data_IF_291709452496
#
_entry.id   IF_291709452496
#
_cell.length_a   1.000
_cell.length_b   1.000
_cell.length_c   1.000
_cell.angle_alpha   90.00
_cell.angle_beta   90.00
_cell.angle_gamma   90.00
#
_symmetry.space_group_name_H-M   'P 1'
#
loop_
_entity.id
_entity.type
_entity.pdbx_description
1 polymer ?
#
# COMPACT_ATOMS: atom_id res chain seq x y z
N UNK A 1 2.10 15.27 -16.52
CA UNK A 1 0.95 16.30 -16.37
C UNK A 1 1.93 17.13 -16.09
N UNK A 2 1.16 18.53 -16.30
CA UNK A 2 1.97 20.34 -16.00
C UNK A 2 0.92 20.65 -15.32
N UNK A 3 1.32 21.26 -14.34
CA UNK A 3 0.39 22.44 -13.30
C UNK A 3 1.04 23.82 -13.60
N UNK A 4 0.01 24.72 -13.78
CA UNK A 4 0.20 25.99 -13.20
C UNK A 4 0.74 26.22 -11.49
N UNK A 5 2.02 26.75 -11.56
CA UNK A 5 2.11 26.92 -10.28
C UNK A 5 1.33 28.28 -9.26
N UNK A 6 0.43 28.73 -9.72
CA UNK A 6 -0.22 29.96 -9.38
C UNK A 6 -1.91 28.90 -9.04
N UNK A 7 -2.01 27.45 -9.59
CA UNK A 7 -2.80 26.61 -9.42
C UNK A 7 -2.45 25.79 -8.31
N UNK A 8 -1.12 25.43 -8.42
CA UNK A 8 -0.52 24.57 -7.20
C UNK A 8 -0.64 25.13 -5.75
N UNK A 9 -0.40 26.35 -5.82
CA UNK A 9 -0.07 27.67 -4.49
C UNK A 9 -1.60 27.16 -4.18
N UNK A 10 -2.62 27.69 -5.17
CA UNK A 10 -4.00 28.20 -4.32
C UNK A 10 -4.91 26.61 -3.11
N UNK A 11 -4.07 25.35 -3.58
CA UNK A 11 -4.27 24.72 -2.37
C UNK A 11 -3.64 24.63 -1.03
N UNK A 12 -2.65 25.09 -0.83
CA UNK A 12 -1.91 25.35 0.36
C UNK A 12 -2.83 26.04 1.26
N UNK A 13 -3.24 27.11 1.60
CA UNK A 13 -4.25 27.34 2.37
C UNK A 13 -5.15 26.42 3.16
N UNK A 14 -5.71 26.00 1.64
CA UNK A 14 -6.87 24.58 2.43
C UNK A 14 -6.40 23.39 2.93
N UNK A 15 -5.29 22.68 2.49
CA UNK A 15 -4.23 21.85 3.33
C UNK A 15 -3.79 21.95 4.37
N UNK A 16 -3.41 23.42 4.77
CA UNK A 16 -2.82 23.65 5.98
C UNK A 16 -4.07 23.85 7.12
N UNK A 17 -4.97 24.32 6.77
CA UNK A 17 -6.69 24.40 7.46
C UNK A 17 -6.88 22.90 7.58
N UNK A 18 -6.97 22.21 7.26
CA UNK A 18 -7.78 20.91 6.69
C UNK A 18 -6.32 20.05 8.20
N UNK A 19 -5.34 20.62 8.35
CA UNK A 19 -3.90 19.74 8.83
C UNK A 19 -3.89 20.13 9.97
N UNK A 20 -4.44 21.81 10.44
CA UNK A 20 -4.57 22.28 11.48
C UNK A 20 -6.12 21.50 12.03
N UNK A 21 -7.05 21.78 11.42
CA UNK A 21 -8.20 21.12 12.08
C UNK A 21 -8.06 19.74 12.35
N UNK A 22 -7.78 18.88 11.62
CA UNK A 22 -8.13 17.85 11.46
C UNK A 22 -6.83 16.76 11.95
N UNK A 23 -5.66 17.42 12.26
CA UNK A 23 -4.78 16.93 13.21
C UNK A 23 -3.62 15.83 12.09
N UNK A 24 -4.09 15.36 10.70
CA UNK A 24 -4.12 14.67 10.21
C UNK A 24 -3.69 15.31 8.51
N UNK A 25 -2.75 14.95 7.72
CA UNK A 25 -3.13 15.25 6.35
C UNK A 25 -4.30 14.69 5.38
N UNK A 26 -4.59 15.18 4.61
CA UNK A 26 -5.79 15.11 3.75
C UNK A 26 -5.11 13.43 2.31
N UNK A 27 -6.10 13.11 2.41
CA UNK A 27 -5.51 11.81 1.09
C UNK A 27 -5.52 12.45 -0.15
N UNK A 28 -6.56 13.04 -0.58
CA UNK A 28 -5.94 13.67 -1.64
C UNK A 28 -7.23 15.23 -1.44
N UNK A 29 -6.28 16.13 -2.58
CA UNK A 29 -7.15 17.26 -2.99
C UNK A 29 -7.15 17.70 -4.05
N UNK A 30 -7.81 18.53 -4.64
CA UNK A 30 -7.98 19.24 -6.05
C UNK A 30 -6.98 20.30 -6.68
N UNK A 31 -6.18 19.95 -7.39
CA UNK A 31 -5.17 20.66 -7.57
C UNK A 31 -5.53 21.18 -9.26
N UNK A 32 -6.75 22.78 -9.39
CA UNK A 32 -7.61 22.81 -10.59
C UNK A 32 -8.36 21.60 -10.49
N UNK A 33 -8.59 21.32 -11.80
CA UNK A 33 -9.81 20.43 -12.52
C UNK A 33 -9.21 18.93 -12.42
N UNK A 34 -8.05 18.80 -11.16
CA UNK A 34 -7.41 17.51 -11.46
C UNK A 34 -7.30 16.87 -9.44
N UNK A 35 -7.83 15.78 -9.31
CA UNK A 35 -7.65 15.13 -8.01
C UNK A 35 -6.51 14.39 -7.71
N UNK A 36 -5.68 14.90 -6.69
CA UNK A 36 -4.13 14.12 -6.65
C UNK A 36 -4.28 13.54 -5.14
N UNK A 37 -3.40 12.71 -5.06
CA UNK A 37 -2.80 12.24 -3.76
C UNK A 37 -2.02 13.49 -3.16
N UNK A 38 -2.13 13.44 -1.74
CA UNK A 38 -1.54 14.29 -1.08
C UNK A 38 0.33 14.32 -1.02
N UNK A 39 0.61 12.61 -1.76
CA UNK A 39 1.93 13.15 -2.21
C UNK A 39 2.65 13.45 -3.41
N UNK A 40 1.38 13.63 -4.16
CA UNK A 40 1.75 14.05 -5.87
C UNK A 40 1.84 16.08 -5.51
N UNK A 41 0.81 16.08 -4.21
CA UNK A 41 0.69 17.65 -3.90
C UNK A 41 2.04 17.92 -3.03
N UNK A 42 2.79 17.47 -2.52
CA UNK A 42 4.02 17.40 -2.09
C UNK A 42 5.35 17.65 -2.83
N UNK A 43 5.01 16.41 -3.81
CA UNK A 43 5.92 16.83 -4.78
C UNK A 43 5.93 18.13 -5.46
N UNK A 44 4.85 18.57 -5.85
CA UNK A 44 4.62 19.96 -6.55
C UNK A 44 4.79 20.71 -6.07
N UNK A 45 4.56 20.87 -4.40
CA UNK A 45 4.88 22.18 -3.73
C UNK A 45 6.27 22.37 -3.26
N UNK A 46 6.48 20.83 -3.36
CA UNK A 46 8.38 21.41 -2.80
C UNK A 46 8.84 21.78 -4.58
N UNK A 47 8.78 21.29 -5.38
CA UNK A 47 8.66 21.88 -7.06
C UNK A 47 8.83 23.46 -6.84
N UNK A 48 7.81 23.96 -6.67
CA UNK A 48 7.14 25.43 -6.29
C UNK A 48 8.43 26.09 -5.66
N UNK A 49 8.41 25.67 -4.41
CA UNK A 49 9.45 26.31 -3.60
C UNK A 49 10.60 25.93 -3.83
N UNK A 50 11.38 24.74 -4.19
CA UNK A 50 12.74 24.74 -4.93
C UNK A 50 13.09 25.23 -6.23
N UNK A 51 12.24 25.91 -7.01
CA UNK A 51 12.02 26.72 -8.22
C UNK A 51 11.84 28.15 -7.71
N UNK A 52 11.81 28.74 -6.31
CA UNK A 52 11.94 30.02 -5.75
C UNK A 52 10.40 30.85 -6.61
N UNK A 53 9.40 29.67 -6.69
CA UNK A 53 7.76 30.17 -7.38
C UNK A 53 8.45 30.99 -8.93
N UNK A 54 9.03 31.09 -9.03
CA UNK A 54 9.83 31.35 -10.38
C UNK A 54 9.49 30.66 -11.56
N UNK A 55 8.92 29.12 -11.24
CA UNK A 55 8.60 28.68 -12.78
C UNK A 55 7.13 28.65 -13.02
N UNK A 56 6.40 29.15 -13.91
CA UNK A 56 5.37 29.45 -14.29
C UNK A 56 4.31 28.06 -14.27
N UNK A 57 4.86 26.69 -14.38
CA UNK A 57 4.62 25.84 -14.15
C UNK A 57 5.05 24.21 -13.64
N UNK A 58 4.95 23.67 -13.12
CA UNK A 58 5.81 22.57 -12.46
C UNK A 58 4.63 21.03 -13.10
N UNK A 59 6.02 19.93 -13.58
CA UNK A 59 5.64 18.78 -13.97
C UNK A 59 5.70 18.03 -12.49
N UNK A 60 4.40 17.19 -12.69
CA UNK A 60 4.08 16.21 -11.97
C UNK A 60 4.75 14.93 -12.90
N UNK A 61 6.24 14.01 -12.14
CA UNK A 61 6.74 12.89 -12.48
C UNK A 61 5.78 12.01 -12.02
N UNK A 62 5.61 10.67 -12.82
CA UNK A 62 4.61 9.06 -12.23
C UNK A 62 5.10 9.11 -11.38
N UNK A 63 3.23 9.18 -11.00
CA UNK A 63 3.03 7.99 -9.62
C UNK A 63 3.98 8.08 -8.47
N UNK A 64 3.60 9.04 -7.37
CA UNK A 64 4.56 8.91 -6.05
C UNK A 64 3.36 8.04 -5.25
N UNK A 65 4.06 6.87 -5.21
CA UNK A 65 3.07 5.83 -4.30
C UNK A 65 3.80 6.14 -3.14
N UNK A 66 3.68 6.42 -1.96
CA UNK A 66 3.85 5.58 -0.66
C UNK A 66 3.40 4.39 0.11
N UNK A 67 4.63 3.89 0.16
CA UNK A 67 4.40 2.80 0.80
C UNK A 67 5.61 2.20 2.08
N UNK A 68 5.42 2.95 2.97
CA UNK A 68 6.14 2.73 4.64
C UNK A 68 5.34 3.30 5.67
N UNK A 69 5.86 2.36 6.21
CA UNK A 69 5.40 2.61 8.12
C UNK A 69 5.21 4.21 8.12
N UNK A 70 4.43 4.77 8.91
CA UNK A 70 4.05 6.11 9.49
C UNK A 70 5.57 6.21 10.88
N UNK A 71 5.92 6.84 10.32
CA UNK A 71 7.01 7.73 11.54
C UNK A 71 6.29 8.39 12.53
N UNK A 72 6.50 8.00 13.46
CA UNK A 72 6.53 9.04 14.62
C UNK A 72 7.21 10.07 15.01
N UNK A 73 6.85 11.52 14.63
CA UNK A 73 7.45 12.62 14.97
C UNK A 73 8.25 12.79 16.21
N UNK A 74 9.39 13.17 16.62
CA UNK A 74 9.51 13.79 18.11
C UNK A 74 10.13 14.21 17.99
N UNK A 75 10.21 15.95 16.71
CA UNK A 75 10.80 17.10 16.16
C UNK A 75 9.70 18.30 16.69
N UNK A 76 10.61 19.08 17.27
CA UNK A 76 9.69 20.84 18.02
C UNK A 76 11.47 21.30 17.31
N UNK A 77 11.73 21.91 16.26
CA UNK A 77 12.34 22.73 15.84
C UNK A 77 12.02 23.58 14.68
N UNK A 78 13.02 24.84 14.81
CA UNK A 78 12.89 25.58 13.94
C UNK A 78 14.07 25.50 12.82
N UNK A 79 13.85 25.24 11.62
CA UNK A 79 15.11 24.41 10.53
C UNK A 79 14.80 25.92 9.65
N UNK A 80 16.00 26.23 9.48
CA UNK A 80 16.35 27.77 8.83
C UNK A 80 16.13 27.29 7.21
N UNK A 81 15.84 28.48 6.65
CA UNK A 81 15.51 28.67 5.06
C UNK A 81 16.75 27.46 4.17
N UNK A 82 18.74 27.79 4.86
CA UNK A 82 19.37 27.35 3.91
C UNK A 82 18.97 25.59 4.33
N UNK A 83 18.37 24.85 5.26
CA UNK A 83 18.47 23.93 5.69
C UNK A 83 16.98 23.16 5.23
N UNK A 84 15.97 23.64 5.21
CA UNK A 84 14.57 23.00 4.54
C UNK A 84 14.55 23.09 3.41
N UNK A 85 15.67 24.13 2.23
CA UNK A 85 15.89 23.73 0.99
C UNK A 85 16.91 22.90 0.46
N UNK A 86 17.58 22.71 1.35
CA UNK A 86 18.45 21.45 1.33
C UNK A 86 17.18 19.82 1.72
N UNK A 87 16.17 20.20 2.38
CA UNK A 87 15.76 18.87 2.65
C UNK A 87 14.66 18.87 1.89
N UNK A 88 14.38 19.52 0.90
CA UNK A 88 13.51 19.51 -0.36
C UNK A 88 14.22 19.03 -1.28
N UNK A 89 15.04 19.71 -2.00
CA UNK A 89 16.18 19.01 -2.87
C UNK A 89 16.29 18.01 -2.55
N UNK A 90 16.60 17.07 -0.98
CA UNK A 90 16.88 15.97 -0.86
C UNK A 90 15.66 15.32 -1.35
N UNK A 91 14.10 15.62 -0.73
CA UNK A 91 13.04 14.85 -0.88
C UNK A 91 12.57 14.93 -2.88
N UNK A 92 13.04 15.99 -3.41
CA UNK A 92 12.86 15.61 -4.94
C UNK A 92 13.37 14.98 -5.16
N UNK A 93 14.86 14.55 -5.19
CA UNK A 93 15.62 14.19 -6.05
C UNK A 93 15.68 12.29 -5.36
N UNK A 94 14.73 12.35 -3.74
CA UNK A 94 14.53 10.70 -3.83
C UNK A 94 13.19 10.40 -4.67
N UNK A 95 12.50 11.20 -4.75
CA UNK A 95 11.23 10.98 -5.46
C UNK A 95 11.39 10.74 -6.63
N UNK A 96 12.54 11.25 -7.57
CA UNK A 96 12.95 11.46 -8.66
C UNK A 96 13.57 9.45 -8.92
N UNK A 97 14.40 9.69 -8.08
CA UNK A 97 15.18 7.93 -7.69
C UNK A 97 14.60 6.72 -7.68
N UNK A 98 13.55 6.89 -6.66
CA UNK A 98 12.58 5.69 -6.47
C UNK A 98 11.22 5.76 -6.76
N UNK A 99 10.77 6.47 -7.13
CA UNK A 99 9.67 6.88 -7.92
C UNK A 99 8.18 6.99 -6.94
N UNK A 100 8.85 7.31 -5.19
CA UNK A 100 8.33 6.92 -4.34
C UNK A 100 8.01 8.17 -3.40
N UNK A 101 7.44 8.72 -2.37
CA UNK A 101 7.89 9.73 -1.37
C UNK A 101 8.62 8.75 -0.66
N UNK A 102 9.81 9.85 0.32
CA UNK A 102 10.37 8.99 1.45
C UNK A 102 9.47 8.77 2.98
N UNK A 103 9.30 7.76 3.38
CA UNK A 103 8.94 7.87 5.14
C UNK A 103 8.78 8.82 6.04
N UNK A 104 9.92 9.30 6.03
CA UNK A 104 10.55 10.64 6.77
C UNK A 104 12.15 11.40 6.13
N UNK A 105 11.87 12.48 6.01
CA UNK A 105 12.63 13.30 5.32
C UNK A 105 13.86 13.92 6.75
N UNK A 106 15.10 13.90 6.60
CA UNK A 106 16.03 14.47 7.67
C UNK A 106 16.53 15.66 7.84
N UNK A 107 16.19 16.16 8.72
CA UNK A 107 16.68 18.00 8.76
C UNK A 107 18.57 18.09 8.91
N UNK A 108 18.72 18.82 7.95
CA UNK A 108 20.22 18.68 8.01
C UNK A 108 21.13 18.88 9.09
N UNK A 109 20.97 19.91 10.04
CA UNK A 109 21.52 20.63 11.49
C UNK A 109 20.99 19.09 13.00
N UNK A 110 20.27 19.15 13.16
CA UNK A 110 20.04 18.02 14.16
C UNK A 110 20.01 16.51 13.62
N UNK A 111 20.10 16.28 12.58
CA UNK A 111 19.56 14.55 11.97
C UNK A 111 18.36 14.57 12.06
N UNK A 112 17.17 15.09 12.70
CA UNK A 112 16.22 14.73 13.12
C UNK A 112 15.23 14.27 12.08
N UNK A 113 14.73 13.07 12.02
CA UNK A 113 13.69 12.85 11.09
C UNK A 113 12.33 13.43 11.48
N UNK A 114 11.65 13.59 10.57
CA UNK A 114 10.32 14.46 10.10
C UNK A 114 9.40 13.13 9.13
N UNK A 115 8.73 13.45 9.97
CA UNK A 115 7.48 12.63 9.00
C UNK A 115 6.97 13.21 7.48
N UNK A 116 6.55 12.23 7.25
CA UNK A 116 6.06 12.93 5.41
C UNK A 116 4.83 13.55 5.80
N UNK A 117 3.97 13.67 7.05
CA UNK A 117 2.84 14.11 7.14
C UNK A 117 3.60 15.72 7.82
N UNK A 118 3.83 15.64 8.40
CA UNK A 118 4.54 17.23 9.18
C UNK A 118 5.27 17.31 8.40
N UNK A 119 6.18 17.46 7.25
CA UNK A 119 6.84 17.80 6.28
C UNK A 119 5.82 18.34 5.30
N UNK A 120 5.04 17.72 4.82
CA UNK A 120 3.49 18.55 3.67
C UNK A 120 3.30 19.47 4.15
N UNK A 121 2.88 19.39 5.78
CA UNK A 121 2.54 20.48 6.94
C UNK A 121 3.28 22.01 6.34
N UNK A 122 4.70 21.56 6.87
CA UNK A 122 5.68 23.00 6.53
C UNK A 122 5.46 23.29 5.14
N UNK A 123 5.37 22.68 4.57
CA UNK A 123 5.48 23.18 3.09
C UNK A 123 4.37 23.93 2.29
N UNK A 124 3.34 23.44 3.05
CA UNK A 124 2.03 24.55 2.71
C UNK A 124 2.06 25.74 3.20
N UNK A 125 2.82 25.55 5.04
CA UNK A 125 2.92 26.89 5.75
C UNK A 125 4.32 27.57 4.81
N UNK A 126 4.94 27.31 4.32
CA UNK A 126 5.56 28.17 3.37
C UNK A 126 5.45 28.72 2.35
N UNK A 127 4.48 28.05 1.49
CA UNK A 127 3.78 28.75 0.63
C UNK A 127 2.81 29.58 1.10
N UNK A 128 1.75 29.28 1.66
CA UNK A 128 1.18 30.16 2.47
C UNK A 128 1.79 31.79 2.94
N UNK A 129 2.81 31.65 3.83
CA UNK A 129 3.70 32.48 4.03
C UNK A 129 4.36 33.59 2.66
N UNK A 130 4.48 33.03 1.69
CA UNK A 130 5.10 33.09 -0.06
C UNK A 130 4.27 34.05 0.09
N UNK A 131 2.72 33.67 -0.21
CA UNK A 131 1.87 34.08 -0.92
C UNK A 131 1.53 35.97 0.07
N UNK A 132 1.68 35.63 0.83
CA UNK A 132 1.54 36.74 1.87
C UNK A 132 2.70 38.19 1.78
N UNK A 133 3.73 37.66 1.74
CA UNK A 133 4.96 37.97 1.67
C UNK A 133 5.75 38.26 0.81
N UNK A 134 5.80 37.02 -0.34
CA UNK A 134 6.47 37.48 -1.26
C UNK A 134 8.04 37.42 -0.82
N UNK A 135 8.24 36.52 -0.15
CA UNK A 135 9.73 36.19 0.13
C UNK A 135 9.82 34.66 1.55
N UNK A 136 10.53 33.59 0.98
CA UNK A 136 10.69 32.48 2.19
C UNK A 136 10.94 32.92 3.14
N UNK A 137 10.04 31.74 4.30
CA UNK A 137 9.91 32.71 5.65
C UNK A 137 12.16 32.23 6.08
N UNK A 138 12.28 32.86 6.87
CA UNK A 138 13.38 32.52 7.65
C UNK A 138 14.05 31.57 7.92
N UNK A 139 12.91 31.10 8.43
CA UNK A 139 12.78 29.69 9.32
C UNK A 139 11.26 28.92 9.33
N UNK A 140 11.35 28.00 9.21
CA UNK A 140 10.17 26.77 9.29
C UNK A 140 9.74 26.14 10.75
N UNK A 141 8.84 26.14 11.75
CA UNK A 141 8.05 25.58 12.55
C UNK A 141 8.36 24.02 12.40
N UNK A 142 8.68 23.05 12.37
CA UNK A 142 8.61 21.67 12.77
C UNK A 142 8.00 20.81 14.18
N UNK A 143 6.80 21.27 14.32
CA UNK A 143 6.19 20.74 15.57
C UNK A 143 5.15 19.88 15.49
N UNK A 144 5.41 18.73 15.79
CA UNK A 144 5.01 17.31 16.28
C UNK A 144 3.30 17.48 16.90
N UNK A 145 3.48 18.83 17.56
CA UNK A 145 2.14 18.88 17.76
C UNK A 145 0.77 19.33 17.01
N UNK A 146 1.18 19.63 16.11
CA UNK A 146 0.32 19.73 14.60
C UNK A 146 -0.56 18.23 14.54
N UNK A 147 -0.06 17.63 14.36
CA UNK A 147 -0.45 16.11 14.03
C UNK A 147 -1.21 15.47 15.47
N UNK A 148 -2.17 14.90 15.40
CA UNK A 148 -2.54 13.88 16.26
C UNK A 148 -1.16 12.88 16.52
N UNK A 149 -1.35 12.62 17.88
CA UNK A 149 -0.43 10.80 17.83
C UNK A 149 -1.27 10.32 17.71
N UNK A 150 -0.95 9.66 16.98
CA UNK A 150 -1.65 7.80 16.59
C UNK A 150 -1.39 7.19 17.38
N UNK A 151 -0.24 7.66 18.94
CA UNK A 151 -0.26 6.79 19.98
C UNK A 151 -1.77 6.27 20.40
N UNK A 152 -1.54 4.82 20.75
CA UNK A 152 -1.96 3.78 21.36
C UNK A 152 -2.69 4.30 22.76
N UNK A 153 -3.76 4.08 22.71
CA UNK A 153 -4.39 3.99 23.96
C UNK A 153 -3.29 2.96 25.18
N UNK A 154 -2.34 3.58 25.69
CA UNK A 154 -1.91 2.84 26.85
C UNK A 154 -2.61 3.07 28.24
N UNK A 155 -3.44 1.61 28.27
CA UNK A 155 -4.13 1.73 29.27
C UNK A 155 -3.37 1.13 30.29
N UNK A 156 -3.77 2.20 31.48
CA UNK A 156 -2.56 2.17 33.07
C UNK A 156 -2.97 0.57 33.10
N UNK A 157 -1.55 -0.17 33.24
CA UNK A 157 -1.38 -2.04 33.79
C UNK A 157 -1.72 -1.24 35.26
N UNK A 158 -3.15 -1.11 36.13
CA UNK A 158 -2.57 -2.18 37.20
C UNK A 158 -2.47 -3.80 37.33
N UNK A 159 -1.44 -4.31 37.94
CA UNK A 159 -1.09 -5.45 38.01
C UNK A 159 -2.38 -6.19 38.79
N UNK A 160 -2.61 -7.24 38.21
CA UNK A 160 -3.23 -8.45 39.33
C UNK A 160 -2.92 -9.71 38.61
N UNK A 161 -2.32 -10.60 39.11
CA UNK A 161 -2.25 -11.96 39.07
C UNK A 161 -3.52 -12.92 38.95
N UNK A 162 -3.80 -13.53 37.92
CA UNK A 162 -3.93 -14.80 38.00
C UNK A 162 -5.23 -15.18 37.00
N UNK A 163 -4.81 -16.50 36.64
CA UNK A 163 -5.95 -17.68 36.38
C UNK A 163 -6.52 -17.50 34.40
N UNK A 164 -6.35 -18.50 33.72
CA UNK A 164 -6.07 -18.96 32.64
C UNK A 164 -7.86 -19.09 32.72
N UNK A 165 -8.16 -18.24 31.78
CA UNK A 165 -9.66 -18.90 30.84
C UNK A 165 -9.51 -18.56 29.73
N UNK A 166 -10.21 -19.74 28.45
CA UNK A 166 -10.45 -19.60 26.97
C UNK A 166 -10.53 -18.34 26.83
N UNK A 167 -9.90 -17.89 26.15
CA UNK A 167 -9.47 -16.56 24.87
C UNK A 167 -11.08 -16.89 23.90
N UNK A 168 -12.13 -16.48 23.71
CA UNK A 168 -13.14 -16.02 23.03
C UNK A 168 -12.19 -15.19 22.46
N UNK A 169 -12.29 -15.13 20.76
CA UNK A 169 -11.61 -14.35 19.98
C UNK A 169 -12.64 -12.87 19.62
N UNK A 170 -12.38 -11.77 20.40
CA UNK A 170 -12.68 -10.38 20.16
C UNK A 170 -12.32 -10.42 18.88
N UNK A 171 -13.79 -10.54 18.30
CA UNK A 171 -13.69 -9.45 16.53
C UNK A 171 -13.68 -8.39 16.43
N UNK A 172 -12.01 -8.22 16.26
CA UNK A 172 -11.99 -6.61 15.62
C UNK A 172 -13.36 -5.90 15.21
N UNK A 173 -13.68 -4.89 15.64
CA UNK A 173 -14.23 -3.82 14.50
C UNK A 173 -13.52 -3.65 13.48
N UNK A 174 -13.95 -3.98 12.38
CA UNK A 174 -12.97 -4.07 10.97
C UNK A 174 -14.15 -2.77 10.38
N UNK A 175 -13.59 -1.62 10.23
CA UNK A 175 -14.33 -0.68 9.35
C UNK A 175 -14.07 -0.45 8.06
N UNK A 176 -14.87 -0.06 6.73
CA UNK A 176 -14.60 0.74 5.64
C UNK A 176 -13.42 1.36 5.76
N UNK A 177 -12.09 1.03 5.22
CA UNK A 177 -12.11 0.48 4.11
C UNK A 177 -11.46 -0.90 4.96
N UNK A 178 -12.30 -2.10 4.57
CA UNK A 178 -11.74 -3.55 5.28
C UNK A 178 -9.74 -3.50 5.00
N UNK A 179 -9.16 -3.72 5.59
CA UNK A 179 -7.60 -3.62 5.23
C UNK A 179 -7.06 -5.09 6.18
N UNK A 180 -6.46 -6.11 5.61
CA UNK A 180 -5.58 -7.04 6.38
C UNK A 180 -4.18 -6.23 6.20
N UNK A 181 -4.13 -6.38 7.72
CA UNK A 181 -2.25 -5.65 8.08
C UNK A 181 -1.42 -6.38 8.70
N UNK A 182 -0.51 -6.71 8.87
CA UNK A 182 0.74 -6.24 7.58
C UNK A 182 0.42 -5.91 6.42
N UNK A 183 0.90 -5.33 5.48
CA UNK A 183 1.11 -5.53 4.10
C UNK A 183 2.33 -6.07 3.69
N UNK A 184 2.49 -7.62 2.91
CA UNK A 184 4.04 -8.31 3.03
C UNK A 184 3.62 -8.01 1.05
N UNK A 185 4.01 -7.12 0.73
CA UNK A 185 5.41 -7.61 -0.48
C UNK A 185 6.43 -7.97 0.01
N UNK A 186 6.44 -10.00 -0.11
CA UNK A 186 7.94 -10.27 0.26
C UNK A 186 8.74 -10.18 -1.06
N UNK A 187 10.31 -10.08 -0.62
CA UNK A 187 11.36 -10.06 -1.56
C UNK A 187 11.45 -12.03 -1.57
N UNK A 188 10.90 -12.63 -2.73
CA UNK A 188 11.37 -13.72 -2.62
C UNK A 188 12.74 -14.49 -3.19
N UNK A 189 13.26 -13.04 -4.00
CA UNK A 189 14.59 -13.12 -4.48
C UNK A 189 15.66 -11.88 -4.36
N UNK A 190 15.36 -11.35 -3.18
CA UNK A 190 15.72 -10.26 -2.58
C UNK A 190 15.06 -9.11 -3.14
N UNK A 191 13.75 -9.08 -3.95
CA UNK A 191 13.43 -7.92 -4.64
C UNK A 191 11.51 -8.48 -4.30
N UNK A 192 10.89 -6.83 -4.61
CA UNK A 192 9.87 -6.98 -4.72
C UNK A 192 8.52 -7.77 -5.00
N UNK A 193 8.84 -8.62 -6.02
CA UNK A 193 8.38 -9.77 -7.08
C UNK A 193 8.55 -11.18 -6.85
N UNK A 194 8.03 -12.16 -7.68
CA UNK A 194 8.17 -13.51 -7.30
C UNK A 194 9.96 -13.96 -8.37
N UNK A 195 10.66 -14.89 -8.12
CA UNK A 195 11.75 -15.05 -8.46
C UNK A 195 12.19 -15.44 -10.10
N UNK A 196 10.82 -16.35 -10.49
CA UNK A 196 10.61 -16.42 -12.20
C UNK A 196 9.23 -15.84 -12.56
N UNK A 197 9.12 -16.41 -14.09
CA UNK A 197 8.06 -15.81 -14.22
C UNK A 197 6.49 -16.58 -13.84
N UNK A 198 6.73 -17.83 -13.48
CA UNK A 198 5.67 -18.50 -13.24
C UNK A 198 5.65 -18.75 -11.78
N UNK A 199 5.95 -18.72 -10.46
CA UNK A 199 5.88 -18.60 -9.34
C UNK A 199 5.02 -17.85 -8.65
N UNK A 200 3.76 -17.28 -9.58
CA UNK A 200 3.02 -16.84 -8.41
C UNK A 200 2.36 -17.23 -7.30
N UNK A 201 2.08 -18.58 -7.44
CA UNK A 201 1.23 -19.14 -6.27
C UNK A 201 2.23 -19.32 -5.24
N UNK A 202 3.82 -19.88 -5.11
CA UNK A 202 5.19 -19.82 -4.39
C UNK A 202 4.98 -18.41 -3.61
N UNK A 203 5.13 -17.38 -4.32
CA UNK A 203 5.25 -16.21 -3.94
C UNK A 203 3.93 -15.53 -2.83
N UNK A 204 2.87 -15.67 -3.64
CA UNK A 204 1.24 -15.73 -2.80
C UNK A 204 1.53 -16.15 -1.70
N UNK A 205 2.17 -17.51 -1.53
CA UNK A 205 1.93 -18.51 -0.43
C UNK A 205 3.07 -17.56 0.71
N UNK A 206 4.30 -17.13 0.47
CA UNK A 206 5.16 -16.50 0.98
C UNK A 206 4.82 -15.11 1.98
N UNK A 207 3.65 -14.72 0.97
CA UNK A 207 3.85 -13.08 1.44
C UNK A 207 2.21 -13.70 2.76
N UNK A 208 1.54 -14.30 2.57
CA UNK A 208 0.45 -15.20 3.23
C UNK A 208 1.20 -15.72 4.74
N UNK A 209 2.75 -16.28 4.68
CA UNK A 209 3.34 -16.83 5.45
C UNK A 209 3.81 -16.05 6.73
N UNK A 210 4.40 -15.00 5.61
CA UNK A 210 4.56 -13.74 6.68
C UNK A 210 3.57 -13.06 7.40
N UNK A 211 2.61 -12.74 6.84
CA UNK A 211 1.24 -12.07 7.71
C UNK A 211 1.13 -13.29 8.98
N UNK A 212 1.22 -14.30 9.01
CA UNK A 212 0.99 -15.49 9.81
C UNK A 212 2.37 -15.38 10.89
N UNK A 213 3.80 -14.83 10.93
CA UNK A 213 4.68 -14.93 11.43
C UNK A 213 5.50 -16.09 10.87
N UNK A 214 5.42 -16.36 10.13
CA UNK A 214 6.14 -17.96 9.31
C UNK A 214 7.18 -17.46 8.36
N UNK A 215 8.29 -16.95 9.11
CA UNK A 215 9.54 -16.52 7.77
C UNK A 215 10.47 -17.35 7.50
N UNK A 216 10.76 -18.68 7.74
CA UNK A 216 12.03 -19.66 7.75
C UNK A 216 11.86 -20.20 6.00
N UNK A 217 10.62 -19.90 5.49
CA UNK A 217 10.70 -20.34 4.33
C UNK A 217 10.83 -19.43 3.15
N UNK A 218 11.67 -19.62 2.13
CA UNK A 218 12.13 -19.22 0.85
C UNK A 218 11.16 -19.56 -0.15
N UNK A 219 10.86 -18.32 -1.24
CA UNK A 219 9.80 -18.86 -2.22
C UNK A 219 10.24 -20.37 -3.12
N UNK A 220 11.39 -20.55 -3.28
CA UNK A 220 11.88 -21.87 -3.68
C UNK A 220 11.97 -22.95 -3.14
N UNK A 221 12.06 -23.05 -1.36
CA UNK A 221 11.37 -23.99 -0.74
C UNK A 221 9.80 -24.62 -1.15
N UNK A 222 9.33 -23.08 -0.76
CA UNK A 222 7.53 -23.62 -1.26
C UNK A 222 7.17 -23.46 -2.63
N UNK A 223 8.07 -23.19 -3.35
CA UNK A 223 8.05 -23.88 -5.01
C UNK A 223 8.18 -24.93 -5.19
N UNK A 224 8.86 -25.89 -4.28
CA UNK A 224 9.35 -27.08 -4.08
C UNK A 224 7.85 -28.00 -3.57
N UNK A 225 7.65 -27.64 -2.38
CA UNK A 225 6.72 -27.96 -1.90
C UNK A 225 5.42 -28.37 -2.22
N UNK A 226 5.16 -27.19 -3.04
CA UNK A 226 4.25 -26.72 -4.13
C UNK A 226 4.06 -27.64 -5.46
N UNK A 227 5.15 -28.31 -5.79
CA UNK A 227 5.43 -29.20 -7.05
C UNK A 227 5.26 -28.06 -8.09
N UNK A 228 5.78 -26.68 -8.04
CA UNK A 228 5.47 -25.81 -9.03
C UNK A 228 6.52 -26.63 -10.25
N UNK A 229 5.75 -26.02 -11.59
CA UNK A 229 6.82 -26.20 -12.99
C UNK A 229 6.62 -25.36 -13.87
N UNK A 230 7.14 -24.93 -15.38
CA UNK A 230 7.31 -23.95 -15.84
C UNK A 230 5.74 -23.74 -16.40
N UNK A 231 4.60 -24.56 -16.38
CA UNK A 231 3.48 -24.39 -16.15
C UNK A 231 2.76 -23.20 -15.08
N UNK A 232 3.77 -23.19 -14.00
CA UNK A 232 2.72 -22.49 -13.15
C UNK A 232 2.47 -23.57 -11.43
N UNK A 233 1.39 -23.48 -10.66
CA UNK A 233 0.86 -24.36 -9.70
C UNK A 233 -0.33 -24.51 -9.50
N UNK A 234 -1.02 -25.42 -9.44
CA UNK A 234 -2.19 -25.56 -9.31
C UNK A 234 -3.07 -25.82 -7.73
N UNK A 235 -4.25 -25.59 -8.03
CA UNK A 235 -4.76 -25.14 -6.58
C UNK A 235 -4.48 -26.78 -5.86
N UNK A 236 -3.96 -28.41 -5.99
CA UNK A 236 -3.38 -29.49 -5.02
C UNK A 236 -2.08 -28.43 -5.21
N UNK A 237 -1.48 -28.50 -5.95
CA UNK A 237 0.17 -27.44 -5.24
C UNK A 237 0.14 -26.46 -4.06
N UNK A 238 -0.64 -25.49 -4.44
CA UNK A 238 -1.15 -24.88 -3.75
C UNK A 238 -1.57 -25.27 -1.47
N UNK A 239 -2.42 -26.24 -1.62
CA UNK A 239 -3.09 -27.04 -0.60
C UNK A 239 -1.50 -27.77 -0.41
N UNK A 240 -0.81 -28.75 -0.52
CA UNK A 240 0.25 -29.23 -0.32
C UNK A 240 0.90 -28.48 0.24
N UNK A 241 1.34 -27.94 -0.52
CA UNK A 241 2.23 -26.86 0.20
C UNK A 241 1.88 -26.26 1.43
N UNK A 242 0.85 -25.25 1.59
CA UNK A 242 0.39 -25.33 2.72
C UNK A 242 0.73 -26.30 3.73
N UNK A 243 -0.03 -27.55 3.26
CA UNK A 243 -0.31 -28.83 4.47
C UNK A 243 1.48 -29.50 5.02
N UNK A 244 2.05 -29.07 3.87
CA UNK A 244 3.57 -29.43 4.47
C UNK A 244 4.11 -28.58 5.62
N UNK A 245 4.30 -26.87 5.30
CA UNK A 245 4.61 -26.19 5.87
C UNK A 245 4.07 -26.04 7.39
N UNK A 246 2.46 -26.47 7.58
CA UNK A 246 1.81 -26.71 8.65
C UNK A 246 2.36 -27.33 9.71
N UNK A 247 2.38 -28.91 8.58
CA UNK A 247 2.81 -30.06 9.23
C UNK A 247 4.43 -29.59 10.46
N UNK A 248 5.23 -29.16 9.28
CA UNK A 248 6.58 -28.72 9.64
C UNK A 248 6.91 -27.45 10.53
N UNK A 249 6.08 -26.75 11.04
CA UNK A 249 5.92 -25.68 11.60
C UNK A 249 5.10 -25.90 13.34
N UNK A 250 4.21 -27.19 13.34
CA UNK A 250 3.07 -26.89 14.57
C UNK A 250 1.79 -26.04 14.00
N UNK A 251 2.14 -24.89 13.13
CA UNK A 251 1.27 -24.43 12.94
C UNK A 251 0.05 -24.56 12.22
N UNK A 252 -1.30 -24.71 12.65
CA UNK A 252 -2.00 -25.30 11.78
C UNK A 252 -2.91 -24.43 11.12
N UNK A 253 -2.46 -24.35 9.93
CA UNK A 253 -3.56 -23.65 8.50
C UNK A 253 -4.19 -24.46 7.94
N UNK A 254 -5.46 -24.08 7.84
CA UNK A 254 -6.65 -24.49 7.23
C UNK A 254 -7.02 -23.33 5.53
N UNK A 255 -7.16 -24.19 4.18
CA UNK A 255 -7.24 -23.88 3.65
C UNK A 255 -8.76 -24.39 3.21
N UNK A 256 -9.52 -23.46 2.44
CA UNK A 256 -11.17 -23.14 1.85
C UNK A 256 -10.65 -22.91 0.23
N UNK A 257 -11.57 -23.61 -0.40
CA UNK A 257 -11.66 -23.08 -1.73
C UNK A 257 -12.90 -22.19 -2.01
N UNK A 258 -13.10 -21.61 -2.64
CA UNK A 258 -14.66 -21.23 -2.72
C UNK A 258 -14.76 -19.94 -4.29
N UNK A 259 -15.67 -19.76 -4.74
CA UNK A 259 -15.79 -19.33 -6.23
C UNK A 259 -16.48 -17.88 -5.16
N UNK A 260 -16.22 -16.91 -6.20
CA UNK A 260 -16.34 -14.86 -6.28
C UNK A 260 -17.87 -15.12 -5.51
N UNK A 261 -18.05 -15.79 -6.72
CA UNK A 261 -20.42 -15.61 -6.71
C UNK A 261 -20.69 -16.40 -5.27
N UNK A 262 -20.05 -17.12 -4.82
CA UNK A 262 -20.43 -17.76 -3.21
C UNK A 262 -20.26 -17.04 -1.89
N UNK A 263 -19.65 -15.39 -2.79
CA UNK A 263 -19.81 -14.71 -1.45
C UNK A 263 -20.97 -13.98 -1.05
N UNK A 264 -21.59 -13.70 -2.09
CA UNK A 264 -22.75 -12.87 -2.03
C UNK A 264 -23.61 -12.39 -3.56
N UNK A 265 -24.92 -12.08 -3.41
CA UNK A 265 -25.55 -11.87 -4.50
C UNK A 265 -25.42 -10.75 -5.70
N UNK A 266 -24.45 -10.22 -5.41
CA UNK A 266 -23.91 -9.09 -6.46
C UNK A 266 -22.48 -8.85 -5.79
N UNK A 267 -21.90 -8.05 -7.36
CA UNK A 267 -20.26 -7.95 -6.75
C UNK A 267 -20.40 -6.50 -5.58
N UNK A 268 -21.04 -6.05 -4.94
CA UNK A 268 -21.07 -4.99 -4.03
C UNK A 268 -20.52 -5.62 -2.33
N UNK A 269 -22.04 -6.64 -2.67
CA UNK A 269 -22.16 -7.47 -0.71
C UNK A 269 -21.16 -8.82 -1.38
N UNK A 270 -19.91 -8.95 -2.27
CA UNK A 270 -19.39 -10.11 -2.52
C UNK A 270 -17.58 -9.25 -2.01
N UNK A 271 -17.88 -7.83 -2.29
CA UNK A 271 -16.48 -7.57 -2.02
C UNK A 271 -16.49 -6.77 -0.25
N UNK A 272 -17.96 -6.66 0.22
CA UNK A 272 -18.25 -6.33 1.02
C UNK A 272 -17.93 -8.07 2.37
N UNK A 273 -18.36 -8.83 1.71
CA UNK A 273 -18.08 -9.82 2.99
C UNK A 273 -16.65 -10.64 2.71
N UNK A 274 -15.88 -9.93 1.38
CA UNK A 274 -14.00 -10.75 1.30
C UNK A 274 -13.57 -9.33 2.03
N UNK A 275 -14.02 -8.31 1.93
CA UNK A 275 -13.29 -7.21 3.41
C UNK A 275 -13.64 -7.69 4.70
N UNK A 276 -14.63 -8.37 5.01
CA UNK A 276 -14.86 -8.75 6.14
C UNK A 276 -14.12 -9.99 6.74
N UNK A 277 -13.89 -10.80 5.58
CA UNK A 277 -12.58 -11.71 5.45
C UNK A 277 -11.39 -11.10 5.88
N UNK A 278 -10.80 -10.08 4.87
CA UNK A 278 -9.52 -9.84 5.64
C UNK A 278 -8.90 -9.13 6.71
N UNK A 279 -10.31 -8.78 7.51
CA UNK A 279 -10.02 -7.80 8.60
C UNK A 279 -9.31 -9.07 9.82
N UNK A 280 -9.73 -10.23 9.55
CA UNK A 280 -9.53 -11.25 10.60
C UNK A 280 -8.08 -11.17 10.73
N UNK A 281 -7.43 -10.94 11.58
CA UNK A 281 -5.59 -11.43 11.92
C UNK A 281 -5.35 -12.34 11.31
N UNK A 282 -5.88 -13.47 11.69
CA UNK A 282 -5.96 -14.72 11.47
C UNK A 282 -6.38 -15.52 10.21
N UNK A 283 -6.66 -14.38 9.02
CA UNK A 283 -7.58 -15.17 7.43
C UNK A 283 -6.46 -14.33 6.74
N UNK A 284 -6.07 -15.09 5.34
CA UNK A 284 -5.75 -14.37 4.25
C UNK A 284 -6.33 -14.84 3.16
N UNK A 285 -6.45 -14.32 1.95
CA UNK A 285 -6.89 -14.38 0.75
C UNK A 285 -6.28 -14.38 -0.33
N UNK A 286 -5.91 -15.67 -0.78
CA UNK A 286 -4.77 -15.61 -2.21
C UNK A 286 -6.16 -16.20 -3.14
N UNK A 287 -5.72 -15.25 -4.69
CA UNK A 287 -6.84 -14.99 -5.25
C UNK A 287 -5.82 -16.02 -6.49
N UNK A 288 -6.88 -16.96 -7.25
CA UNK A 288 -6.31 -17.77 -8.31
C UNK A 288 -7.41 -16.85 -9.22
N UNK A 289 -6.97 -16.20 -10.23
CA UNK A 289 -7.20 -15.03 -11.29
C UNK A 289 -7.13 -15.42 -12.83
N UNK A 290 -8.00 -14.91 -13.93
CA UNK A 290 -7.70 -14.96 -14.71
C UNK A 290 -6.58 -13.34 -15.06
N UNK A 291 -5.65 -12.85 -15.73
CA UNK A 291 -4.86 -11.64 -15.33
C UNK A 291 -4.88 -11.37 -16.83
N UNK A 292 -4.74 -10.26 -17.30
CA UNK A 292 -4.58 -9.42 -18.38
C UNK A 292 -4.33 -7.82 -18.24
N UNK A 293 -4.14 -7.45 -19.17
CA UNK A 293 -3.51 -5.49 -19.21
C UNK A 293 -2.76 -5.20 -17.80
N UNK A 294 -1.82 -6.38 -17.37
CA UNK A 294 -1.29 -5.89 -16.13
C UNK A 294 -2.15 -5.40 -15.24
N UNK A 295 -3.49 -6.11 -15.06
CA UNK A 295 -4.09 -5.86 -14.07
C UNK A 295 -4.74 -4.71 -13.81
N UNK A 296 -4.74 -3.49 -15.33
CA UNK A 296 -5.45 -2.35 -14.90
C UNK A 296 -6.86 -2.21 -15.60
N UNK A 297 -7.09 -3.00 -16.76
CA UNK A 297 -8.23 -3.04 -17.36
C UNK A 297 -9.36 -4.29 -17.20
N UNK A 298 -10.75 -4.38 -17.32
CA UNK A 298 -11.05 -5.27 -16.96
C UNK A 298 -11.14 -6.04 -18.03
N UNK A 299 -11.19 -7.77 -18.01
CA UNK A 299 -11.47 -8.39 -19.21
C UNK A 299 -12.87 -8.59 -19.86
N UNK A 300 -13.07 -8.06 -21.03
CA UNK A 300 -14.34 -8.51 -22.00
C UNK A 300 -13.97 -9.40 -22.85
N UNK A 301 -15.37 -9.48 -23.76
CA UNK A 301 -15.71 -10.45 -24.65
C UNK A 301 -14.45 -10.04 -25.50
N UNK A 302 -14.11 -9.30 -25.86
CA UNK A 302 -13.12 -8.57 -27.25
C UNK A 302 -11.52 -8.43 -26.98
N UNK A 303 -11.22 -9.09 -25.21
CA UNK A 303 -9.81 -9.12 -24.76
C UNK A 303 -9.64 -10.75 -25.18
N UNK A 304 -7.71 -10.06 -25.90
CA UNK A 304 -7.52 -11.32 -27.14
C UNK A 304 -7.04 -11.99 -25.91
N UNK A 305 -7.23 -13.54 -26.29
CA UNK A 305 -7.21 -14.69 -25.40
C UNK A 305 -5.56 -14.97 -25.01
N UNK A 306 -4.66 -14.26 -26.22
CA UNK A 306 -3.36 -14.55 -26.05
C UNK A 306 -2.87 -13.53 -24.72
N UNK A 307 -3.60 -12.62 -24.57
CA UNK A 307 -3.67 -11.60 -23.47
C UNK A 307 -3.81 -11.81 -21.80
N UNK A 308 -4.73 -13.50 -21.72
CA UNK A 308 -5.28 -13.74 -20.90
C UNK A 308 -4.36 -15.05 -20.28
N UNK A 309 -3.90 -14.93 -19.04
CA UNK A 309 -3.18 -16.18 -18.34
C UNK A 309 -3.48 -16.46 -17.12
N UNK A 310 -3.49 -17.60 -16.29
CA UNK A 310 -3.92 -17.75 -14.43
C UNK A 310 -2.64 -16.94 -14.12
N UNK A 311 -3.16 -16.78 -12.94
CA UNK A 311 -2.26 -15.91 -12.04
C UNK A 311 -2.84 -15.78 -10.56
N UNK A 312 -1.70 -15.94 -9.75
CA UNK A 312 -2.09 -15.90 -8.13
C UNK A 312 -1.52 -14.73 -7.44
N UNK A 313 -2.66 -13.80 -6.70
CA UNK A 313 -2.03 -12.92 -5.96
C UNK A 313 -3.05 -12.88 -4.70
N UNK A 314 -2.20 -11.80 -3.74
CA UNK A 314 -2.97 -11.65 -2.56
C UNK A 314 -4.12 -10.73 -2.50
N UNK A 315 -4.96 -10.85 -1.70
CA UNK A 315 -5.76 -9.56 -1.73
C UNK A 315 -5.73 -9.20 0.06
N UNK A 316 -5.26 -7.25 0.16
CA UNK A 316 -5.48 -7.49 1.51
C UNK A 316 -6.52 -5.99 2.24
N UNK A 317 -6.99 -5.59 1.23
CA UNK A 317 -7.91 -4.50 0.88
C UNK A 317 -9.20 -4.56 0.28
N UNK A 318 -10.21 -4.03 1.24
CA UNK A 318 -11.35 -3.87 0.34
C UNK A 318 -11.99 -2.52 0.80
N UNK A 319 -12.16 -1.50 -0.16
CA UNK A 319 -12.81 -0.29 0.08
C UNK A 319 -14.48 -0.06 -0.43
N UNK A 320 -15.67 -0.19 0.52
CA UNK A 320 -16.40 -0.50 -0.09
C UNK A 320 -17.35 1.03 -0.04
N UNK A 321 -16.64 2.35 -0.01
CA UNK A 321 -17.16 3.48 -0.72
C UNK A 321 -16.97 3.77 -1.63
N UNK A 322 -15.36 3.73 -2.04
CA UNK A 322 -14.56 3.73 -3.31
C UNK A 322 -15.31 2.53 -4.36
N UNK A 323 -15.08 1.81 -3.98
CA UNK A 323 -15.80 0.15 -5.15
C UNK A 323 -14.13 0.28 -5.87
N UNK A 324 -13.16 -0.08 -4.86
CA UNK A 324 -11.64 -0.31 -5.16
C UNK A 324 -11.19 -1.35 -4.02
N UNK A 325 -10.80 -2.15 -5.12
CA UNK A 325 -9.83 -3.62 -4.14
C UNK A 325 -7.88 -3.19 -4.29
N UNK A 326 -7.34 -3.74 -2.99
CA UNK A 326 -5.78 -3.81 -3.29
C UNK A 326 -5.21 -5.09 -3.63
N UNK A 327 -4.55 -5.34 -4.39
CA UNK A 327 -3.96 -6.69 -4.83
C UNK A 327 -2.28 -6.24 -4.64
N UNK A 328 -2.29 -7.56 -3.49
CA UNK A 328 -0.38 -7.84 -3.44
C UNK A 328 0.08 -8.68 -4.68
N UNK A 329 0.54 -8.08 -5.91
CA UNK A 329 0.85 -8.73 -7.13
C UNK A 329 2.59 -8.55 -6.94
N UNK A 330 2.61 -10.31 -7.51
CA UNK A 330 4.41 -10.63 -7.02
C UNK A 330 4.88 -10.58 -9.10
N UNK A 331 3.87 -10.11 -9.83
CA UNK A 331 4.02 -10.03 -11.16
C UNK A 331 3.65 -8.47 -12.08
N UNK A 332 5.40 -8.06 -12.16
CA UNK A 332 5.53 -6.99 -13.16
C UNK A 332 6.10 -7.04 -14.49
N UNK A 333 6.55 -5.82 -14.97
CA UNK A 333 7.00 -6.39 -16.29
C UNK A 333 8.30 -6.69 -15.97
N UNK A 334 9.07 -7.74 -16.83
CA UNK A 334 10.32 -8.27 -16.71
C UNK A 334 11.19 -7.17 -16.84
N UNK A 335 12.05 -6.70 -16.35
CA UNK A 335 13.77 -6.06 -16.30
C UNK A 335 14.40 -6.69 -16.94
N UNK A 336 15.34 -5.71 -17.26
CA UNK A 336 16.91 -6.24 -17.91
C UNK A 336 17.69 -7.48 -17.52
N UNK A 337 17.52 -7.14 -16.17
CA UNK A 337 18.17 -8.32 -15.09
C UNK A 337 17.50 -9.40 -14.89
N UNK A 338 16.45 -9.53 -15.35
CA UNK A 338 15.65 -10.78 -15.98
C UNK A 338 14.60 -10.35 -14.47
N UNK A 339 14.73 -9.93 -13.42
CA UNK A 339 13.40 -10.14 -12.71
C UNK A 339 12.50 -9.68 -12.95
N UNK A 340 11.06 -9.99 -11.87
CA UNK A 340 9.53 -9.31 -12.15
C UNK A 340 9.23 -8.68 -10.74
N UNK A 341 9.11 -7.52 -11.05
CA UNK A 341 9.18 -6.46 -9.51
C UNK A 341 7.84 -6.94 -9.35
N UNK A 342 7.26 -7.54 -8.03
CA UNK A 342 6.21 -7.20 -7.91
C UNK A 342 5.35 -5.77 -7.32
N UNK A 343 4.53 -5.32 -7.14
CA UNK A 343 3.94 -4.11 -6.79
C UNK A 343 2.52 -4.41 -6.31
N UNK A 344 1.77 -3.37 -5.64
CA UNK A 344 0.62 -3.15 -4.88
C UNK A 344 -0.39 -2.44 -5.64
N UNK A 345 -1.38 -2.64 -6.32
CA UNK A 345 -2.16 -2.47 -7.18
C UNK A 345 -3.66 -1.99 -6.42
N UNK A 346 -4.06 -0.83 -6.75
CA UNK A 346 -5.22 -0.54 -6.38
C UNK A 346 -6.45 -0.64 -7.22
N UNK A 347 -7.29 -1.79 -7.69
CA UNK A 347 -8.58 -1.78 -8.64
C UNK A 347 -9.74 -1.44 -8.62
N UNK A 348 -10.38 -1.00 -9.36
CA UNK A 348 -11.82 -1.02 -9.58
C UNK A 348 -12.98 -1.93 -9.24
N UNK A 349 -13.86 -2.52 -8.44
CA UNK A 349 -14.36 -3.64 -8.73
C UNK A 349 -14.58 -4.51 -9.70
N UNK A 350 -14.85 -3.61 -10.95
CA UNK A 350 -15.30 -4.10 -12.18
C UNK A 350 -14.12 -4.51 -12.55
N UNK A 351 -12.92 -4.42 -12.61
CA UNK A 351 -11.55 -4.72 -12.63
C UNK A 351 -11.27 -6.59 -12.39
N UNK A 352 -11.39 -6.51 -10.65
CA UNK A 352 -11.04 -7.30 -10.12
C UNK A 352 -12.41 -8.60 -10.55
N UNK A 353 -13.71 -8.33 -10.70
CA UNK A 353 -14.65 -8.98 -10.50
C UNK A 353 -14.46 -10.07 -12.04
N UNK A 354 -14.10 -9.23 -13.52
CA UNK A 354 -14.23 -9.12 -14.20
C UNK A 354 -12.89 -10.67 -14.19
N UNK A 355 -11.98 -10.63 -13.51
CA UNK A 355 -11.12 -11.20 -13.52
C UNK A 355 -11.11 -12.62 -12.52
N UNK A 356 -11.88 -12.18 -11.76
CA UNK A 356 -12.76 -13.90 -11.19
C UNK A 356 -13.83 -14.18 -11.94
N UNK A 357 -14.32 -13.94 -12.27
CA UNK A 357 -14.89 -14.17 -13.53
C UNK A 357 -14.38 -15.16 -14.70
N UNK A 358 -13.23 -14.80 -15.19
CA UNK A 358 -12.25 -15.37 -16.34
C UNK A 358 -11.76 -16.51 -16.01
N UNK A 359 -11.35 -16.63 -14.67
CA UNK A 359 -10.67 -17.67 -13.77
C UNK A 359 -10.13 -18.70 -14.68
N UNK A 360 -9.38 -19.63 -15.18
CA UNK A 360 -9.48 -20.63 -16.35
C UNK A 360 -10.16 -21.73 -15.61
N UNK A 361 -10.53 -22.83 -16.45
CA UNK A 361 -11.47 -23.59 -16.17
C UNK A 361 -12.34 -23.39 -14.92
N UNK A 362 -13.05 -22.43 -15.09
CA UNK A 362 -14.17 -22.33 -14.16
C UNK A 362 -13.88 -22.60 -12.68
N UNK A 363 -12.48 -22.54 -12.12
CA UNK A 363 -12.32 -22.75 -10.59
C UNK A 363 -12.50 -22.13 -10.03
N UNK A 364 -12.63 -22.05 -8.64
CA UNK A 364 -12.85 -21.53 -7.60
C UNK A 364 -11.50 -20.49 -7.60
N UNK A 365 -12.09 -19.32 -7.50
CA UNK A 365 -11.15 -18.00 -7.83
C UNK A 365 -10.07 -17.40 -6.08
N UNK A 366 -11.24 -18.06 -4.72
CA UNK A 366 -10.21 -17.47 -3.92
C UNK A 366 -10.28 -18.63 -2.59
N UNK A 367 -9.14 -19.02 -2.26
CA UNK A 367 -8.14 -19.41 -1.52
C UNK A 367 -8.42 -18.75 -0.13
N UNK A 368 -9.22 -19.13 0.86
CA UNK A 368 -8.91 -18.58 2.27
C UNK A 368 -8.09 -19.74 2.98
N UNK A 369 -6.95 -18.88 3.64
CA UNK A 369 -6.24 -19.48 4.79
C UNK A 369 -6.59 -19.04 5.67
N UNK A 370 -7.00 -19.70 6.45
CA UNK A 370 -6.79 -19.42 8.25
C UNK A 370 -6.00 -20.30 9.25
N UNK A 371 -5.43 -19.49 10.07
CA UNK A 371 -4.09 -19.92 11.03
C UNK A 371 -4.94 -20.37 12.22
N UNK A 372 -5.46 -21.22 12.79
CA UNK A 372 -6.28 -21.81 13.73
C UNK A 372 -5.66 -21.69 14.74
#
# INVERSE_FOLDING_TARGET
MKFKTSIIMKEAPEIKEFIEKYKRVPKAANVGNTTLSSYSIAYLFSKVIHGNFENNECGLATVIVYDADKYKDTINEEVKVADYQVMIKNFLNFCHDHKRVPAYITTQKSRTKVSFELYMYCLAKIIVFYQKNKYLPKYCVFNKSVLKDTATNKGTSKKSTSKSTSSKTKTSNCSNPYTSTPHYLSAGCNRLGQCTSYWCGPHSIHQILKKFGITKYSEKQIAAYAGSTTKGTDHLGINTAIAKISKATGVKLKVEWKTFSSLGKDANARFEALGKLLCKSNVAVLCHIAYAYAGKQAITKNTPQSQIFGHYEVLDKVNVKTHYVRALNSLGTKKADGSYPGHIQDRPYGVQASFFANTPGGQAALCIITKV
#
